data_IF_725278405045
#
_entry.id   IF_725278405045
#
_cell.length_a   1.000
_cell.length_b   1.000
_cell.length_c   1.000
_cell.angle_alpha   90.00
_cell.angle_beta   90.00
_cell.angle_gamma   90.00
#
_symmetry.space_group_name_H-M   'P 1'
#
loop_
_entity.id
_entity.type
_entity.pdbx_description
1 polymer ?
#
# COMPACT_ATOMS: atom_id res chain seq x y z
N UNK A 1 33.09 21.67 -87.03
CA UNK A 1 32.01 20.24 -85.70
C UNK A 1 31.48 20.91 -84.45
N UNK A 2 30.06 21.18 -84.46
CA UNK A 2 29.43 20.10 -83.73
C UNK A 2 28.75 20.74 -82.83
N UNK A 3 27.54 21.13 -82.33
CA UNK A 3 26.68 21.48 -81.67
C UNK A 3 26.48 20.09 -80.46
N UNK A 4 26.66 20.85 -79.05
CA UNK A 4 25.43 19.57 -78.01
C UNK A 4 25.45 20.49 -76.80
N UNK A 5 23.95 21.31 -76.83
CA UNK A 5 22.86 20.70 -75.94
C UNK A 5 23.03 20.65 -74.54
N UNK A 6 22.06 21.62 -74.42
CA UNK A 6 21.71 21.77 -72.24
C UNK A 6 20.81 20.93 -72.41
N UNK A 7 20.97 20.39 -71.23
CA UNK A 7 19.99 20.09 -69.90
C UNK A 7 20.24 20.71 -68.77
N UNK A 8 18.96 21.35 -68.64
CA UNK A 8 18.78 22.35 -67.00
C UNK A 8 17.71 20.87 -66.63
N UNK A 9 18.57 20.30 -65.32
CA UNK A 9 17.34 19.72 -64.28
C UNK A 9 17.16 20.07 -63.29
N UNK A 10 15.45 20.43 -63.70
CA UNK A 10 14.78 21.00 -62.56
C UNK A 10 14.47 19.87 -61.71
N UNK A 11 14.73 20.19 -60.43
CA UNK A 11 14.62 19.38 -58.86
C UNK A 11 13.09 19.75 -58.48
N UNK A 12 12.10 19.22 -58.75
CA UNK A 12 10.80 19.53 -57.78
C UNK A 12 11.23 18.87 -56.69
N UNK A 13 11.07 19.76 -55.87
CA UNK A 13 11.07 19.20 -54.38
C UNK A 13 9.65 18.89 -53.53
N UNK A 14 9.12 17.62 -54.20
CA UNK A 14 7.94 17.47 -53.04
C UNK A 14 8.24 17.61 -51.79
N UNK A 15 7.39 19.03 -50.89
CA UNK A 15 7.23 19.31 -49.86
C UNK A 15 6.23 18.03 -49.39
N UNK A 16 6.90 17.10 -48.18
CA UNK A 16 5.86 15.91 -48.04
C UNK A 16 5.21 17.05 -46.89
N UNK A 17 3.82 17.58 -46.40
CA UNK A 17 3.39 17.92 -46.06
C UNK A 17 2.86 17.25 -44.82
N UNK A 18 3.41 16.73 -43.87
CA UNK A 18 3.11 15.81 -42.49
C UNK A 18 1.32 16.54 -42.21
N UNK A 19 0.63 16.41 -42.08
CA UNK A 19 -0.71 16.57 -41.58
C UNK A 19 -0.34 16.10 -39.64
N UNK A 20 0.78 17.22 -39.25
CA UNK A 20 0.44 17.16 -37.55
C UNK A 20 -0.87 17.43 -37.28
N UNK A 21 -1.74 16.49 -36.89
CA UNK A 21 -2.84 16.47 -36.47
C UNK A 21 -2.96 16.58 -35.20
N UNK A 22 -3.68 18.24 -35.11
CA UNK A 22 -3.96 18.84 -33.65
C UNK A 22 -3.95 18.07 -32.78
N UNK A 23 -3.58 17.71 -31.56
CA UNK A 23 -4.39 17.15 -31.27
C UNK A 23 -5.05 18.04 -29.96
N UNK A 24 -6.56 17.71 -29.78
CA UNK A 24 -7.34 18.89 -29.16
C UNK A 24 -6.95 18.93 -27.96
N UNK A 25 -6.31 20.31 -27.85
CA UNK A 25 -5.63 20.52 -26.33
C UNK A 25 -7.18 21.07 -25.08
N UNK A 26 -8.42 20.40 -25.82
CA UNK A 26 -9.52 20.35 -25.22
C UNK A 26 -9.94 19.02 -24.63
N UNK A 27 -9.55 18.08 -25.00
CA UNK A 27 -10.13 17.06 -24.01
C UNK A 27 -10.03 16.41 -22.71
N UNK A 28 -10.93 16.84 -21.83
CA UNK A 28 -11.31 16.22 -20.63
C UNK A 28 -10.54 15.51 -20.35
N UNK A 29 -9.65 15.42 -19.20
CA UNK A 29 -9.16 14.52 -19.16
C UNK A 29 -9.69 12.34 -18.58
N UNK A 30 -9.78 11.75 -18.71
CA UNK A 30 -10.56 10.69 -18.89
C UNK A 30 -10.52 9.85 -17.39
N UNK A 31 -11.90 9.76 -16.88
CA UNK A 31 -11.52 9.66 -15.12
C UNK A 31 -10.56 8.86 -14.69
N UNK A 32 -10.24 8.56 -13.49
CA UNK A 32 -8.78 7.31 -12.79
C UNK A 32 -10.23 6.26 -13.09
N UNK A 33 -8.84 5.43 -13.04
CA UNK A 33 -10.02 3.60 -13.62
C UNK A 33 -10.59 3.30 -12.04
N UNK A 34 -11.49 2.39 -12.09
CA UNK A 34 -12.05 1.97 -10.46
C UNK A 34 -10.85 1.23 -9.99
N UNK A 35 -10.98 1.44 -8.38
CA UNK A 35 -10.07 1.20 -7.68
C UNK A 35 -10.03 -0.74 -7.54
N UNK A 36 -9.02 -1.11 -7.74
CA UNK A 36 -8.88 -2.84 -7.47
C UNK A 36 -7.25 -3.07 -6.32
N UNK A 37 -7.68 -3.68 -5.52
CA UNK A 37 -6.72 -4.37 -4.65
C UNK A 37 -5.92 -5.40 -5.85
N UNK A 38 -4.45 -5.37 -5.20
CA UNK A 38 -3.83 -6.59 -6.23
C UNK A 38 -3.53 -7.35 -6.18
N UNK A 39 -3.34 -9.09 -6.64
CA UNK A 39 -2.80 -10.14 -6.46
C UNK A 39 -2.62 -10.48 -5.07
N UNK A 40 -3.68 -11.53 -3.81
CA UNK A 40 -3.19 -11.47 -2.90
C UNK A 40 -4.25 -10.90 -1.94
N UNK A 41 -4.91 -9.70 -2.47
CA UNK A 41 -5.68 -9.24 -1.25
C UNK A 41 -7.30 -9.58 -2.02
N UNK A 42 -8.35 -9.60 -0.34
CA UNK A 42 -9.45 -9.54 -1.09
C UNK A 42 -9.89 -7.63 -1.33
N UNK A 43 -10.47 -7.33 -2.50
CA UNK A 43 -11.08 -6.12 -2.31
C UNK A 43 -12.91 -5.58 -1.87
N UNK A 44 -12.90 -5.45 -0.76
CA UNK A 44 -14.06 -4.36 -0.40
C UNK A 44 -14.45 -3.21 -0.25
N UNK A 45 -15.47 -2.63 -0.92
CA UNK A 45 -16.21 -1.13 -0.63
C UNK A 45 -16.63 -1.19 0.86
N UNK A 46 -16.29 0.31 1.35
CA UNK A 46 -16.92 0.29 2.75
C UNK A 46 -18.34 0.83 2.57
N UNK A 47 -19.68 0.43 3.78
CA UNK A 47 -20.82 1.03 3.92
C UNK A 47 -20.75 1.73 5.49
N UNK A 48 -20.55 2.61 5.55
CA UNK A 48 -21.07 3.13 6.72
C UNK A 48 -22.43 2.50 7.30
N UNK A 49 -22.37 2.00 8.54
CA UNK A 49 -23.83 1.57 9.41
C UNK A 49 -24.59 2.78 10.09
N UNK A 50 -23.97 3.92 10.23
CA UNK A 50 -25.14 4.90 11.19
C UNK A 50 -25.55 6.21 10.01
N UNK A 51 -25.53 6.13 8.14
CA UNK A 51 -26.10 6.64 7.45
C UNK A 51 -24.88 7.96 6.96
N UNK A 52 -23.76 8.39 7.60
CA UNK A 52 -23.01 9.37 7.70
C UNK A 52 -22.46 9.31 5.74
N UNK A 53 -21.96 10.23 4.81
CA UNK A 53 -21.67 10.09 3.21
C UNK A 53 -20.27 9.48 3.45
N UNK A 54 -20.35 8.34 2.92
CA UNK A 54 -18.55 8.15 2.84
C UNK A 54 -18.87 7.16 1.73
N UNK A 55 -17.15 7.14 1.32
CA UNK A 55 -16.70 5.77 0.28
C UNK A 55 -15.63 5.25 0.55
N UNK A 56 -15.13 4.79 0.22
CA UNK A 56 -13.97 3.68 0.46
C UNK A 56 -13.46 2.03 0.32
N UNK A 57 -12.60 1.68 0.31
CA UNK A 57 -11.95 0.56 0.12
C UNK A 57 -11.42 0.36 1.03
N UNK A 58 -11.12 -1.29 0.82
CA UNK A 58 -9.94 -2.32 2.43
C UNK A 58 -9.81 -3.00 0.95
N UNK A 59 -8.12 -3.59 0.90
CA UNK A 59 -7.61 -4.30 0.44
C UNK A 59 -7.51 -5.28 1.92
N UNK A 60 -8.11 -6.34 1.97
CA UNK A 60 -7.63 -7.36 3.12
C UNK A 60 -6.94 -8.82 2.67
N UNK A 61 -6.36 -8.97 3.52
CA UNK A 61 -5.41 -10.10 3.55
C UNK A 61 -5.95 -10.61 4.82
N UNK A 62 -5.75 -12.35 4.87
CA UNK A 62 -5.84 -12.75 6.03
C UNK A 62 -4.68 -13.82 5.83
N UNK A 63 -4.31 -14.29 7.43
CA UNK A 63 -3.51 -15.16 7.65
C UNK A 63 -3.87 -15.60 8.81
N UNK A 64 -3.57 -17.35 9.26
CA UNK A 64 -4.29 -17.95 10.63
C UNK A 64 -5.54 -17.78 10.80
N UNK A 65 -6.59 -17.41 10.14
CA UNK A 65 -7.89 -16.20 9.85
C UNK A 65 -8.38 -17.62 11.16
N UNK A 66 -8.74 -16.77 12.34
CA UNK A 66 -9.58 -17.29 13.47
C UNK A 66 -10.90 -16.61 13.61
N UNK A 67 -11.90 -17.48 13.51
CA UNK A 67 -13.46 -16.88 14.02
C UNK A 67 -13.60 -17.18 15.73
N UNK A 68 -13.35 -16.26 16.94
CA UNK A 68 -13.46 -16.52 18.02
C UNK A 68 -14.48 -16.41 18.66
N UNK A 69 -15.11 -16.78 19.45
CA UNK A 69 -17.01 -16.78 19.99
C UNK A 69 -18.20 -16.97 18.46
N UNK A 70 -17.63 -17.61 17.71
CA UNK A 70 -18.45 -18.04 16.51
C UNK A 70 -18.31 -16.64 15.95
N UNK A 71 -17.96 -15.24 15.88
CA UNK A 71 -18.04 -13.94 15.04
C UNK A 71 -16.82 -13.14 14.84
N UNK A 72 -15.84 -13.07 16.52
CA UNK A 72 -14.72 -11.87 16.23
C UNK A 72 -13.73 -12.72 15.14
N UNK A 73 -13.18 -11.66 14.53
CA UNK A 73 -11.76 -11.82 13.81
C UNK A 73 -10.25 -11.88 14.23
N UNK A 74 -9.44 -13.04 13.79
CA UNK A 74 -8.09 -12.56 14.23
C UNK A 74 -7.43 -13.34 12.95
N UNK A 75 -6.34 -12.49 12.67
CA UNK A 75 -5.51 -12.89 11.68
C UNK A 75 -6.20 -11.92 9.91
N UNK A 76 -6.34 -10.89 10.36
CA UNK A 76 -6.57 -10.33 9.27
C UNK A 76 -6.30 -8.46 9.00
N UNK A 77 -5.35 -8.56 7.97
CA UNK A 77 -4.64 -7.55 7.75
C UNK A 77 -5.20 -6.48 6.75
N UNK A 78 -5.01 -5.50 7.00
CA UNK A 78 -5.61 -4.55 5.71
C UNK A 78 -4.79 -3.29 5.72
N UNK A 79 -5.04 -2.86 4.29
CA UNK A 79 -4.97 -1.37 4.19
C UNK A 79 -6.19 -0.65 3.44
N UNK A 80 -6.80 0.87 4.26
CA UNK A 80 -7.89 0.76 3.70
C UNK A 80 -7.39 2.61 3.29
N UNK A 81 -8.06 3.14 2.30
CA UNK A 81 -8.42 4.64 1.58
C UNK A 81 -9.83 4.81 0.93
N UNK A 82 -10.41 6.62 1.61
CA UNK A 82 -11.32 6.61 0.59
C UNK A 82 -11.95 8.47 1.37
N UNK A 83 -13.16 8.43 1.36
CA UNK A 83 -13.61 9.77 2.02
C UNK A 83 -14.50 9.56 3.43
N UNK A 84 -14.52 10.31 4.17
CA UNK A 84 -15.45 10.24 5.19
C UNK A 84 -16.04 11.51 5.46
N UNK A 85 -17.67 12.23 5.62
CA UNK A 85 -18.03 13.16 5.33
C UNK A 85 -16.93 14.56 4.58
N UNK A 86 -16.58 14.46 3.59
CA UNK A 86 -15.57 15.31 2.71
C UNK A 86 -14.20 15.14 2.95
N UNK A 87 -14.01 14.58 3.98
CA UNK A 87 -12.20 13.99 4.35
C UNK A 87 -11.25 13.17 4.20
N UNK A 88 -10.49 13.12 3.08
CA UNK A 88 -9.59 11.75 2.81
C UNK A 88 -9.07 11.49 3.93
N UNK A 89 -9.13 9.99 4.09
CA UNK A 89 -8.43 9.21 4.73
C UNK A 89 -7.67 7.92 3.95
N UNK A 90 -6.28 7.83 4.36
CA UNK A 90 -5.58 6.50 4.46
C UNK A 90 -5.05 5.94 5.53
N UNK A 91 -5.15 4.05 6.05
CA UNK A 91 -5.00 3.82 7.13
C UNK A 91 -4.14 2.44 6.53
N UNK A 92 -3.75 1.75 7.56
CA UNK A 92 -3.50 0.27 7.73
C UNK A 92 -3.37 -0.34 9.39
N UNK A 93 -4.05 -1.24 9.24
CA UNK A 93 -4.70 -2.26 10.42
C UNK A 93 -4.46 -3.44 10.31
N UNK A 94 -4.49 -3.83 11.60
CA UNK A 94 -4.68 -5.69 11.43
C UNK A 94 -5.18 -6.01 12.95
N UNK A 95 -5.74 -7.40 12.98
CA UNK A 95 -6.13 -8.09 14.44
C UNK A 95 -4.89 -8.38 15.31
N UNK A 96 -5.16 -8.48 16.10
CA UNK A 96 -3.92 -8.97 17.09
C UNK A 96 -4.59 -10.58 17.65
N UNK A 97 -3.81 -11.39 17.74
CA UNK A 97 -4.09 -12.50 18.45
C UNK A 97 -3.92 -12.69 20.01
N UNK A 98 -3.18 -12.05 20.78
CA UNK A 98 -2.57 -11.97 21.27
C UNK A 98 -3.13 -11.72 22.64
N UNK A 99 -3.59 -10.74 22.53
CA UNK A 99 -4.27 -9.43 23.70
C UNK A 99 -6.09 -9.37 23.88
N UNK A 100 -6.51 -10.58 23.10
CA UNK A 100 -8.10 -10.56 22.82
C UNK A 100 -8.15 -9.87 21.29
N UNK A 101 -9.26 -10.18 20.44
CA UNK A 101 -9.48 -9.50 19.52
C UNK A 101 -9.81 -8.35 19.03
N UNK A 102 -9.24 -7.22 19.73
CA UNK A 102 -8.54 -5.72 19.54
C UNK A 102 -7.51 -5.88 18.07
N UNK A 103 -8.29 -5.07 17.73
CA UNK A 103 -7.93 -4.70 16.08
C UNK A 103 -7.18 -3.00 16.29
N UNK A 104 -5.99 -3.04 15.88
CA UNK A 104 -5.71 -1.68 15.45
C UNK A 104 -5.53 -1.20 14.01
N UNK A 105 -5.70 0.16 13.97
CA UNK A 105 -5.39 1.14 12.65
C UNK A 105 -5.02 2.15 12.60
N UNK A 106 -4.24 2.82 12.31
CA UNK A 106 -3.33 4.04 12.13
C UNK A 106 -3.27 4.44 10.67
N UNK A 107 -3.52 5.93 10.60
CA UNK A 107 -3.42 6.66 9.80
C UNK A 107 -2.31 7.22 9.43
N UNK A 108 -1.75 6.62 7.52
CA UNK A 108 -0.97 7.65 6.90
C UNK A 108 -1.21 9.26 6.90
N UNK A 109 -0.44 9.93 7.08
CA UNK A 109 -0.70 11.47 7.38
C UNK A 109 0.40 12.39 6.59
N UNK A 110 0.26 13.55 5.88
CA UNK A 110 1.17 14.51 5.52
C UNK A 110 0.89 13.96 4.22
N UNK A 111 0.04 13.60 3.32
CA UNK A 111 0.05 13.18 1.83
C UNK A 111 -1.05 13.95 0.96
N UNK A 112 -2.06 14.92 1.89
CA UNK A 112 -3.22 15.23 1.72
C UNK A 112 -4.32 14.89 2.02
N UNK A 113 -3.91 13.79 2.95
CA UNK A 113 -5.41 13.08 3.68
C UNK A 113 -5.74 13.92 4.83
N UNK A 114 -6.57 14.58 5.03
CA UNK A 114 -7.45 14.90 6.21
C UNK A 114 -7.34 14.50 7.90
N UNK A 115 -7.73 12.92 7.74
CA UNK A 115 -7.26 12.32 8.88
C UNK A 115 -6.12 11.77 9.63
N UNK A 116 -5.66 12.10 11.15
CA UNK A 116 -4.38 11.88 11.66
C UNK A 116 -4.82 10.93 13.18
N UNK A 117 -4.96 10.29 13.28
CA UNK A 117 -5.72 9.45 14.27
C UNK A 117 -4.75 7.43 13.85
N UNK A 118 -4.81 7.10 15.76
CA UNK A 118 -4.52 5.83 15.85
C UNK A 118 -5.43 5.66 16.77
N UNK A 119 -6.24 4.12 16.41
CA UNK A 119 -7.17 3.98 17.17
C UNK A 119 -7.13 2.13 17.62
N UNK A 120 -7.00 1.52 18.66
CA UNK A 120 -6.23 0.12 19.31
C UNK A 120 -7.29 -0.70 19.54
N UNK A 121 -8.74 -0.49 19.55
CA UNK A 121 -9.97 -1.20 20.43
C UNK A 121 -10.82 -1.54 19.13
N UNK A 122 -10.51 -1.49 17.79
CA UNK A 122 -11.43 -2.05 16.71
C UNK A 122 -11.82 -3.35 17.23
N UNK A 123 -13.19 -3.64 17.02
CA UNK A 123 -13.74 -4.98 16.94
C UNK A 123 -13.90 -5.39 15.55
N UNK A 124 -13.46 -6.17 14.79
CA UNK A 124 -14.11 -7.07 13.19
C UNK A 124 -14.63 -8.71 13.51
N UNK A 125 -15.99 -8.75 13.22
CA UNK A 125 -17.24 -9.52 13.04
C UNK A 125 -16.94 -10.08 11.65
N UNK A 126 -17.59 -11.48 11.49
CA UNK A 126 -18.37 -11.64 10.46
C UNK A 126 -18.86 -13.02 10.20
N UNK A 127 -19.73 -13.24 9.98
CA UNK A 127 -20.92 -14.69 10.22
C UNK A 127 -21.41 -15.43 9.04
N UNK A 128 -20.58 -14.96 7.66
CA UNK A 128 -21.13 -14.94 6.26
C UNK A 128 -19.62 -15.36 4.99
N UNK A 129 -18.86 -16.10 5.93
CA UNK A 129 -17.16 -16.53 5.25
C UNK A 129 -16.70 -15.00 5.02
N UNK A 130 -16.82 -14.04 5.73
CA UNK A 130 -16.04 -13.08 5.25
C UNK A 130 -16.53 -11.93 3.90
N UNK A 131 -18.38 -12.21 3.48
CA UNK A 131 -18.97 -11.72 2.83
C UNK A 131 -18.76 -10.28 3.18
N UNK A 132 -19.16 -10.23 4.18
CA UNK A 132 -19.36 -8.65 5.03
C UNK A 132 -18.56 -9.20 6.64
N UNK A 133 -17.95 -7.86 6.68
CA UNK A 133 -17.05 -7.74 7.90
C UNK A 133 -17.95 -6.22 8.62
N UNK A 134 -18.15 -6.46 9.84
CA UNK A 134 -18.50 -5.53 10.73
C UNK A 134 -17.44 -4.97 11.52
N UNK A 135 -16.86 -3.91 11.21
CA UNK A 135 -16.26 -3.19 11.98
C UNK A 135 -16.80 -1.98 12.88
N UNK A 136 -16.20 -2.08 14.26
CA UNK A 136 -16.71 -1.14 15.56
C UNK A 136 -16.14 -1.06 16.59
N UNK A 137 -16.21 0.09 17.04
CA UNK A 137 -15.39 0.76 18.33
C UNK A 137 -14.35 1.49 18.00
N UNK A 138 -14.12 2.69 18.81
CA UNK A 138 -13.22 3.81 18.64
C UNK A 138 -13.82 4.80 17.64
N UNK A 139 -15.06 4.97 17.98
CA UNK A 139 -15.60 5.73 16.47
C UNK A 139 -15.78 5.14 15.66
N UNK A 140 -15.48 4.09 15.13
CA UNK A 140 -15.83 3.70 13.80
C UNK A 140 -16.81 2.59 13.94
N UNK A 141 -17.63 2.75 13.25
CA UNK A 141 -19.26 2.27 12.60
C UNK A 141 -19.53 2.02 11.45
N UNK A 142 -19.19 0.70 10.97
CA UNK A 142 -18.90 0.76 9.42
C UNK A 142 -18.89 -0.90 8.99
N UNK A 143 -19.87 -1.24 7.74
CA UNK A 143 -19.13 -2.66 6.96
C UNK A 143 -18.94 -2.49 5.77
N UNK A 144 -17.66 -3.78 6.06
CA UNK A 144 -16.88 -3.96 4.87
C UNK A 144 -17.94 -5.23 3.81
N UNK A 145 -18.25 -4.70 2.64
CA UNK A 145 -18.62 -5.74 1.60
C UNK A 145 -17.90 -6.17 0.50
N UNK A 146 -18.05 -7.62 0.45
CA UNK A 146 -16.64 -8.14 -0.34
C UNK A 146 -17.30 -7.43 -2.23
N UNK A 147 -15.72 -6.83 -2.73
CA UNK A 147 -16.49 -7.18 -3.86
C UNK A 147 -16.42 -8.02 -4.92
N UNK A 148 -17.43 -8.73 -5.77
CA UNK A 148 -17.74 -9.93 -6.53
C UNK A 148 -16.86 -10.07 -7.07
N UNK A 149 -16.70 -8.95 -7.55
CA UNK A 149 -14.71 -9.16 -9.03
C UNK A 149 -13.93 -8.37 -8.92
N UNK A 150 -13.54 -8.39 -7.62
CA UNK A 150 -12.81 -7.72 -7.12
C UNK A 150 -11.86 -6.10 -7.28
N UNK A 151 -13.41 -5.23 -8.11
CA UNK A 151 -12.92 -3.93 -8.72
C UNK A 151 -14.10 -3.22 -7.67
N UNK A 152 -13.90 -1.90 -7.31
CA UNK A 152 -15.29 -1.22 -6.13
C UNK A 152 -15.99 -0.41 -7.09
N UNK A 153 -17.12 -0.78 -7.45
CA UNK A 153 -17.90 -0.49 -8.45
C UNK A 153 -17.99 1.72 -8.35
N UNK A 154 -17.93 1.99 -6.82
CA UNK A 154 -18.06 3.28 -7.05
C UNK A 154 -16.86 4.23 -6.27
N UNK A 155 -15.88 4.15 -6.13
CA UNK A 155 -14.71 3.79 -5.90
C UNK A 155 -13.41 4.40 -6.78
N UNK A 156 -13.07 5.25 -6.41
CA UNK A 156 -11.69 5.93 -7.47
C UNK A 156 -10.50 6.15 -6.56
N UNK A 157 -9.67 5.91 -6.91
CA UNK A 157 -8.29 6.94 -5.68
C UNK A 157 -7.98 8.14 -6.40
N UNK A 158 -8.37 9.57 -5.75
CA UNK A 158 -7.78 10.47 -5.48
C UNK A 158 -6.29 10.63 -4.68
N UNK A 159 -5.99 9.81 -3.90
CA UNK A 159 -4.98 10.15 -3.10
C UNK A 159 -3.72 10.36 -3.88
N UNK A 160 -2.88 11.42 -3.62
CA UNK A 160 -1.38 11.64 -3.66
C UNK A 160 -0.76 10.44 -3.32
N UNK A 161 0.54 10.34 -3.86
CA UNK A 161 1.68 9.46 -3.22
C UNK A 161 2.33 9.68 -2.15
N UNK A 162 2.52 8.41 -1.18
CA UNK A 162 2.68 8.74 0.21
C UNK A 162 4.29 9.28 0.38
N UNK A 163 4.47 10.09 0.66
CA UNK A 163 5.73 10.57 0.95
C UNK A 163 6.01 11.29 2.39
N UNK A 164 5.08 10.69 3.38
CA UNK A 164 5.03 11.28 4.92
C UNK A 164 4.41 9.73 5.56
N UNK A 165 4.54 9.28 6.93
CA UNK A 165 3.85 8.36 7.38
C UNK A 165 2.93 8.70 8.53
N UNK A 166 2.86 10.49 8.72
CA UNK A 166 2.50 10.47 10.50
C UNK A 166 3.23 10.36 11.08
N UNK A 167 2.86 10.64 12.49
CA UNK A 167 2.87 10.34 13.68
C UNK A 167 3.13 8.91 14.14
N UNK A 168 2.18 8.15 14.15
CA UNK A 168 1.96 7.30 14.57
C UNK A 168 2.21 5.54 13.75
N UNK A 169 2.65 6.24 12.42
CA UNK A 169 4.02 5.26 12.01
C UNK A 169 5.49 5.95 12.07
N UNK A 170 6.20 4.79 11.32
CA UNK A 170 7.68 5.14 11.70
C UNK A 170 7.91 4.92 10.37
N UNK A 171 8.46 5.85 10.02
CA UNK A 171 8.92 6.09 8.25
C UNK A 171 10.65 5.42 8.26
N UNK A 172 10.54 4.94 7.38
CA UNK A 172 11.62 4.11 6.58
C UNK A 172 12.04 4.62 5.43
N UNK A 173 13.16 4.54 5.05
CA UNK A 173 13.77 4.93 3.89
C UNK A 173 14.52 3.59 3.02
N UNK A 174 13.81 3.67 1.98
CA UNK A 174 14.67 2.14 1.17
C UNK A 174 15.89 2.32 0.50
N UNK A 175 17.37 1.60 0.41
CA UNK A 175 18.18 1.52 0.05
C UNK A 175 17.74 0.18 -0.75
N UNK A 176 18.67 -0.14 -1.63
CA UNK A 176 18.68 -1.48 -2.46
C UNK A 176 20.03 -1.86 -2.31
N UNK A 177 20.04 -3.24 -1.63
CA UNK A 177 21.03 -4.15 -1.36
C UNK A 177 22.42 -4.09 -2.33
N UNK A 178 21.87 -4.02 -3.59
CA UNK A 178 23.03 -4.91 -4.65
C UNK A 178 23.09 -3.80 -5.57
N UNK A 179 22.71 -2.37 -5.22
CA UNK A 179 23.20 -1.45 -6.55
C UNK A 179 22.90 -1.56 -7.76
N UNK A 180 21.82 -2.44 -8.46
CA UNK A 180 21.78 -3.17 -9.52
C UNK A 180 20.02 -3.29 -9.96
N UNK A 181 19.39 -2.47 -8.68
CA UNK A 181 17.95 -2.11 -9.08
C UNK A 181 17.60 -0.76 -8.51
N UNK A 182 16.95 -0.36 -9.54
CA UNK A 182 16.46 0.94 -9.34
C UNK A 182 14.86 1.26 -8.57
N UNK A 183 15.20 0.32 -7.69
CA UNK A 183 14.27 -0.44 -6.28
C UNK A 183 14.09 0.66 -4.98
N UNK A 184 15.25 1.82 -5.54
CA UNK A 184 15.74 1.97 -4.67
C UNK A 184 15.76 3.86 -3.79
N UNK A 185 14.09 4.37 -4.49
CA UNK A 185 13.49 5.56 -3.98
C UNK A 185 12.13 4.84 -3.72
N UNK A 186 12.14 4.88 -1.67
CA UNK A 186 10.95 4.27 -1.68
C UNK A 186 11.00 4.95 0.16
N UNK A 187 9.56 4.75 0.58
CA UNK A 187 9.50 5.23 1.90
C UNK A 187 8.99 3.47 2.35
N UNK A 188 9.33 3.10 3.85
CA UNK A 188 8.17 2.42 4.28
C UNK A 188 7.57 3.18 5.68
N UNK A 189 6.05 2.93 5.82
CA UNK A 189 5.36 3.15 6.99
C UNK A 189 5.20 1.92 7.79
N UNK A 190 6.21 2.01 8.92
CA UNK A 190 5.97 0.59 9.86
C UNK A 190 5.07 0.81 11.21
N UNK A 191 4.05 0.27 11.17
CA UNK A 191 3.94 0.39 12.39
C UNK A 191 4.19 -1.17 13.18
N UNK A 192 4.53 -1.26 14.65
CA UNK A 192 5.40 -1.88 15.13
C UNK A 192 4.39 -1.78 16.68
N UNK A 193 4.15 -3.08 17.16
CA UNK A 193 3.70 -3.74 18.64
C UNK A 193 4.65 -2.60 19.51
N UNK A 194 4.61 -2.35 20.60
CA UNK A 194 5.40 -1.69 21.55
C UNK A 194 6.18 -2.63 22.61
N UNK A 195 5.88 -3.72 22.44
CA UNK A 195 7.11 -4.99 22.80
C UNK A 195 7.58 -5.99 21.59
N UNK A 196 7.81 -5.38 19.98
CA UNK A 196 8.43 -5.79 19.81
C UNK A 196 9.31 -4.98 18.72
N UNK A 197 10.71 -5.56 18.19
CA UNK A 197 11.76 -4.83 17.55
C UNK A 197 11.23 -4.61 16.08
N UNK A 198 10.24 -5.51 15.49
CA UNK A 198 9.78 -6.42 14.70
C UNK A 198 8.84 -5.04 14.03
N UNK A 199 8.50 -4.94 12.70
CA UNK A 199 7.22 -4.31 12.39
C UNK A 199 6.11 -5.29 12.75
N UNK A 200 4.82 -4.77 12.78
CA UNK A 200 3.78 -6.38 12.24
C UNK A 200 3.58 -6.02 11.31
N UNK A 201 3.15 -4.91 10.59
CA UNK A 201 2.26 -4.59 9.43
C UNK A 201 3.33 -3.55 8.74
N UNK A 202 3.03 -3.10 7.51
CA UNK A 202 3.72 -1.76 6.50
C UNK A 202 2.62 -1.41 5.39
N UNK A 203 3.09 -0.11 5.39
CA UNK A 203 2.77 0.23 3.85
C UNK A 203 4.69 0.63 3.32
N UNK A 204 4.27 0.01 2.04
CA UNK A 204 5.50 0.76 1.08
C UNK A 204 4.82 1.53 -0.01
N UNK A 205 5.58 2.93 -0.14
CA UNK A 205 5.36 3.52 -1.66
C UNK A 205 6.75 3.78 -2.45
N UNK A 206 7.43 3.58 -3.68
CA UNK A 206 8.14 4.68 -4.25
C UNK A 206 7.88 3.99 -5.85
N UNK A 207 8.80 4.00 -6.65
CA UNK A 207 9.35 3.89 -7.75
C UNK A 207 9.90 2.72 -7.92
N UNK A 208 10.06 1.52 -9.44
CA UNK A 208 10.51 1.16 -9.71
C UNK A 208 10.45 1.24 -11.54
N UNK A 209 11.79 1.09 -11.75
CA UNK A 209 11.81 1.67 -13.61
C UNK A 209 11.04 2.68 -13.82
N UNK A 210 10.79 3.55 -13.22
CA UNK A 210 10.20 4.91 -13.62
C UNK A 210 8.57 4.68 -13.50
N UNK A 211 8.05 3.74 -12.31
CA UNK A 211 6.70 3.05 -12.64
C UNK A 211 6.49 3.60 -10.79
N UNK A 212 5.14 3.73 -10.67
CA UNK A 212 5.16 4.37 -8.94
C UNK A 212 4.65 2.64 -8.70
N UNK A 213 5.04 2.23 -7.59
CA UNK A 213 4.64 1.39 -6.43
C UNK A 213 3.94 1.74 -5.43
N UNK A 214 3.00 0.72 -5.16
CA UNK A 214 2.73 0.97 -3.23
C UNK A 214 2.17 -0.60 -3.13
N UNK A 215 2.72 -0.74 -2.08
CA UNK A 215 2.46 -2.47 -1.06
C UNK A 215 1.54 -2.43 -0.28
N UNK A 216 0.96 -3.24 0.70
CA UNK A 216 1.07 -3.46 1.83
C UNK A 216 1.38 -4.67 2.10
N UNK A 217 1.87 -5.16 3.60
CA UNK A 217 2.60 -6.66 3.77
C UNK A 217 2.43 -6.66 5.59
N UNK A 218 2.67 -7.95 6.00
CA UNK A 218 2.45 -7.80 7.35
C UNK A 218 3.37 -9.11 7.51
N UNK A 219 3.89 -9.23 8.81
CA UNK A 219 5.01 -10.28 9.23
C UNK A 219 3.95 -11.49 10.08
N UNK A 220 4.99 -12.50 9.67
CA UNK A 220 4.37 -14.11 10.70
C UNK A 220 5.42 -14.49 11.20
N UNK A 221 5.17 -14.11 12.33
CA UNK A 221 6.50 -14.41 13.41
C UNK A 221 6.32 -16.17 13.72
N UNK A 222 7.55 -16.94 13.46
CA UNK A 222 7.43 -18.54 13.52
C UNK A 222 8.85 -18.40 14.35
N UNK A 223 8.96 -19.63 14.68
CA UNK A 223 10.27 -19.90 16.13
C UNK A 223 11.49 -19.44 15.99
N UNK A 224 11.67 -19.71 14.45
CA UNK A 224 13.40 -19.42 14.60
C UNK A 224 13.76 -18.38 13.41
N UNK A 225 12.59 -18.00 12.94
CA UNK A 225 12.70 -16.45 11.48
C UNK A 225 11.32 -15.92 11.34
N UNK A 226 11.35 -14.55 11.21
CA UNK A 226 10.50 -13.55 11.05
C UNK A 226 10.35 -13.59 9.53
N UNK A 227 9.25 -13.86 9.02
CA UNK A 227 8.95 -14.12 7.69
C UNK A 227 7.86 -12.91 7.49
N UNK A 228 7.42 -12.80 6.32
CA UNK A 228 6.77 -10.97 5.23
C UNK A 228 6.08 -11.66 4.46
N UNK A 229 5.06 -11.25 4.27
CA UNK A 229 4.02 -11.08 3.18
C UNK A 229 3.85 -10.03 2.63
N UNK A 230 3.48 -9.40 1.42
CA UNK A 230 3.45 -8.39 0.80
C UNK A 230 2.79 -8.74 -0.49
N UNK A 231 1.99 -7.93 -0.92
CA UNK A 231 1.25 -7.53 -2.14
C UNK A 231 0.76 -5.68 -2.34
N UNK A 232 1.08 -5.47 -3.74
CA UNK A 232 0.83 -4.17 -4.16
C UNK A 232 -0.49 -4.03 -4.38
N UNK A 233 -1.32 -2.60 -4.43
CA UNK A 233 -1.93 -2.31 -4.24
C UNK A 233 -2.39 -1.78 -6.10
N UNK A 234 -3.19 -2.40 -6.94
CA UNK A 234 -3.22 -2.52 -8.85
C UNK A 234 -3.81 -1.30 -9.04
N UNK A 235 -4.12 -0.33 -8.02
CA UNK A 235 -5.17 0.81 -8.40
C UNK A 235 -4.51 1.76 -9.63
N UNK A 236 -3.63 1.57 -10.10
CA UNK A 236 -2.86 2.41 -11.68
C UNK A 236 -2.66 1.44 -12.28
N UNK A 237 -2.71 1.57 -13.51
CA UNK A 237 -2.40 0.63 -15.09
C UNK A 237 -0.91 0.56 -15.01
N UNK A 238 -0.47 1.80 -14.77
CA UNK A 238 1.31 1.83 -14.93
C UNK A 238 1.76 1.65 -14.22
N UNK A 239 1.35 1.24 -13.03
CA UNK A 239 1.91 0.69 -11.56
C UNK A 239 1.88 -0.83 -11.82
N UNK A 240 3.75 -1.98 -11.18
CA UNK A 240 3.68 -2.91 -11.04
C UNK A 240 2.59 -3.42 -10.09
N UNK A 241 1.83 -4.56 -10.83
CA UNK A 241 1.04 -5.47 -10.00
C UNK A 241 1.45 -7.01 -9.40
N UNK A 242 2.18 -6.98 -8.43
CA UNK A 242 3.09 -8.00 -8.08
C UNK A 242 3.01 -8.51 -6.61
N UNK A 243 2.95 -9.55 -5.90
CA UNK A 243 2.81 -10.23 -4.79
C UNK A 243 3.94 -11.23 -4.70
N UNK A 244 4.54 -11.11 -3.42
CA UNK A 244 5.01 -12.50 -2.87
C UNK A 244 4.18 -13.51 -3.07
N UNK A 245 5.27 -14.51 -2.59
CA UNK A 245 4.63 -15.57 -2.30
C UNK A 245 4.32 -15.46 -0.74
N UNK A 246 3.18 -16.36 -0.31
CA UNK A 246 3.29 -16.41 1.17
C UNK A 246 4.32 -16.51 1.88
N UNK A 247 4.66 -15.56 3.26
CA UNK A 247 5.93 -15.89 3.61
C UNK A 247 6.94 -16.23 3.10
N UNK A 248 7.06 -15.42 1.79
CA UNK A 248 8.31 -15.08 0.46
C UNK A 248 9.10 -13.89 1.21
N UNK A 249 9.29 -13.29 2.27
CA UNK A 249 10.20 -12.34 2.31
C UNK A 249 10.75 -13.02 3.92
N UNK A 250 12.17 -12.71 4.32
CA UNK A 250 12.89 -12.39 5.61
C UNK A 250 13.10 -11.64 5.86
N UNK A 251 12.47 -11.00 7.25
CA UNK A 251 12.93 -9.76 7.64
C UNK A 251 13.84 -9.80 9.19
N UNK A 252 15.18 -9.41 8.99
CA UNK A 252 16.11 -9.45 9.70
C UNK A 252 16.38 -8.14 10.38
N UNK A 253 16.66 -7.83 11.65
CA UNK A 253 16.97 -6.54 12.28
C UNK A 253 18.16 -6.61 12.63
N UNK A 254 18.88 -5.01 11.69
CA UNK A 254 20.49 -4.80 11.54
C UNK A 254 20.68 -3.74 12.80
N UNK A 255 20.14 -4.08 14.13
CA UNK A 255 20.36 -2.94 14.80
C UNK A 255 20.77 -3.24 16.14
N UNK A 256 21.32 -2.41 16.77
CA UNK A 256 21.71 -2.49 18.14
C UNK A 256 20.76 -1.63 19.16
N UNK A 257 21.24 -1.52 20.52
CA UNK A 257 19.98 -1.00 21.49
C UNK A 257 20.60 0.53 20.79
N UNK A 258 19.73 1.52 21.57
CA UNK A 258 19.90 3.12 20.87
C UNK A 258 20.33 3.55 19.72
N UNK A 259 20.35 2.56 18.66
CA UNK A 259 20.40 2.48 17.37
C UNK A 259 19.41 3.26 16.59
N UNK A 260 18.90 4.05 15.05
CA UNK A 260 17.92 4.23 14.44
C UNK A 260 17.93 2.17 13.89
N UNK A 261 16.80 2.50 13.98
CA UNK A 261 15.69 1.07 13.44
C UNK A 261 16.74 0.43 12.03
N UNK A 262 16.93 -0.49 11.71
CA UNK A 262 17.19 -1.15 10.67
C UNK A 262 16.75 -2.44 10.23
N UNK A 263 16.69 -2.78 9.01
CA UNK A 263 15.87 -3.96 8.80
C UNK A 263 16.88 -4.45 7.20
N UNK A 264 16.71 -5.75 7.41
CA UNK A 264 17.36 -6.44 5.76
C UNK A 264 15.97 -6.96 5.72
N UNK A 265 15.86 -7.10 4.36
CA UNK A 265 14.37 -7.62 3.77
C UNK A 265 15.36 -8.23 2.81
N UNK A 266 15.15 -9.85 2.61
CA UNK A 266 15.17 -10.41 1.66
C UNK A 266 14.71 -11.63 1.06
N UNK A 267 14.98 -12.18 -0.02
CA UNK A 267 13.75 -13.43 -0.51
C UNK A 267 12.62 -12.88 -2.13
N UNK A 268 12.07 -12.55 -2.23
CA UNK A 268 11.10 -12.86 -3.01
C UNK A 268 11.67 -10.97 -3.75
N UNK A 269 11.82 -10.56 -3.11
CA UNK A 269 12.76 -9.14 -3.43
C UNK A 269 13.69 -8.90 -2.34
N UNK A 270 14.55 -7.58 -2.26
CA UNK A 270 15.70 -7.72 -1.41
C UNK A 270 16.14 -6.33 -0.82
N UNK A 271 15.74 -5.17 0.21
CA UNK A 271 15.88 -4.08 0.49
C UNK A 271 16.42 -3.98 2.09
N UNK A 272 16.91 -2.84 1.56
CA UNK A 272 17.62 -2.41 3.40
C UNK A 272 16.32 -0.99 3.26
N UNK A 273 16.01 -1.17 4.66
CA UNK A 273 15.35 0.01 5.49
C UNK A 273 15.87 0.12 6.72
N UNK A 274 15.68 1.87 6.58
CA UNK A 274 16.60 2.19 7.78
C UNK A 274 15.28 3.35 8.26
N UNK A 275 14.90 3.13 9.08
CA UNK A 275 13.76 3.58 10.17
C UNK A 275 14.43 5.27 10.42
N UNK A 276 13.62 5.92 11.17
CA UNK A 276 13.81 7.45 11.86
C UNK A 276 13.61 7.03 13.13
N UNK A 277 13.25 6.02 13.65
CA UNK A 277 13.25 6.13 15.44
C UNK A 277 14.18 5.17 15.61
N UNK A 278 14.63 5.57 16.53
CA UNK A 278 15.94 4.71 17.67
C UNK A 278 14.82 3.63 18.39
N UNK A 279 15.96 2.61 18.69
CA UNK A 279 15.26 1.13 19.00
C UNK A 279 15.98 1.61 20.61
N UNK A 280 14.77 1.75 22.06
CA UNK A 280 14.88 1.66 23.07
C UNK A 280 14.85 0.00 23.53
N UNK A 281 15.75 -0.72 23.91
CA UNK A 281 15.62 -2.02 24.63
C UNK A 281 15.35 -1.63 25.91
N UNK A 282 14.63 -2.74 26.24
CA UNK A 282 14.03 -2.26 27.70
C UNK A 282 15.06 -3.22 28.38
N UNK A 283 16.22 -3.20 29.38
CA UNK A 283 17.24 -3.64 29.97
C UNK A 283 16.46 -4.20 30.83
N UNK A 284 16.15 -5.32 31.25
CA UNK A 284 14.84 -5.96 32.79
C UNK A 284 16.52 -6.50 33.35
N UNK A 285 17.08 -5.53 34.34
CA UNK A 285 18.52 -6.26 34.83
C UNK A 285 17.42 -7.18 35.80
N UNK A 286 17.92 -8.59 35.39
CA UNK A 286 17.47 -9.59 36.30
C UNK A 286 18.18 -9.45 37.82
N UNK A 287 17.26 -9.15 38.97
CA UNK A 287 17.88 -8.79 39.95
C UNK A 287 17.76 -10.17 40.84
#
# INVERSE_FOLDING_TARGET
MKFCKSTLALAFLLAVVTDIAAQDLNQAPSPPPLFKCGPGFTTYSVKSLDGAEGEGVRCVMTDHLQTVEGKYLAGVYWYGEGTWDDKTYRHIGCTHNNEGFQSFVTDIFGNGESSHNEVSSLLLTSNDKLRHIRVTGGGWNEEWVREPDGEADNYRSTLNKVTSCGNYLEKASVNPLDGLTSEGNGIRCLKRSPSSSLPDIWYGAGEQDGKPYHHFGFITKGNNMTSGTAADLCNNPESSCRKTAKNGLTITPEMDCWQETQYLITGDWNERWNGSKEYDCKIILQY
#
